data_IF_337129062404
#
_entry.id   IF_337129062404
#
_cell.length_a   1.000
_cell.length_b   1.000
_cell.length_c   1.000
_cell.angle_alpha   90.00
_cell.angle_beta   90.00
_cell.angle_gamma   90.00
#
_symmetry.space_group_name_H-M   'P 1'
#
loop_
_entity.id
_entity.type
_entity.pdbx_description
1 polymer ?
#
# COMPACT_ATOMS: atom_id res chain seq x y z
N UNK A 1 -23.87 3.68 -38.77
CA UNK A 1 -22.43 2.38 -37.84
C UNK A 1 -21.33 4.09 -37.44
N UNK A 2 -21.34 3.98 -36.72
CA UNK A 2 -20.04 5.01 -35.73
C UNK A 2 -19.19 4.45 -35.95
N UNK A 3 -18.07 5.60 -36.75
CA UNK A 3 -16.41 5.31 -37.05
C UNK A 3 -15.91 6.18 -36.03
N UNK A 4 -15.05 5.83 -35.32
CA UNK A 4 -14.14 6.39 -34.33
C UNK A 4 -12.65 6.69 -35.00
N UNK A 5 -12.00 7.68 -34.65
CA UNK A 5 -10.47 7.95 -35.05
C UNK A 5 -9.91 7.08 -34.45
N UNK A 6 -8.36 6.73 -35.02
CA UNK A 6 -7.86 6.12 -34.15
C UNK A 6 -7.20 6.26 -32.88
N UNK A 7 -6.86 7.95 -32.80
CA UNK A 7 -6.43 8.39 -31.65
C UNK A 7 -7.73 8.33 -31.00
N UNK A 8 -8.63 8.45 -30.64
CA UNK A 8 -9.78 8.31 -30.16
C UNK A 8 -9.98 6.69 -29.69
N UNK A 9 -9.70 5.50 -30.49
CA UNK A 9 -9.69 4.34 -30.21
C UNK A 9 -8.88 4.17 -29.29
N UNK A 10 -7.45 4.51 -29.36
CA UNK A 10 -6.14 4.33 -28.61
C UNK A 10 -6.47 4.79 -27.40
N UNK A 11 -6.73 6.21 -26.80
CA UNK A 11 -6.73 6.93 -25.65
C UNK A 11 -8.05 6.18 -24.79
N UNK A 12 -9.13 5.75 -25.34
CA UNK A 12 -10.51 4.94 -24.57
C UNK A 12 -10.22 3.54 -24.55
N UNK A 13 -10.00 3.10 -25.91
CA UNK A 13 -9.15 1.67 -25.50
C UNK A 13 -8.06 1.26 -24.26
N UNK A 14 -6.98 1.90 -24.30
CA UNK A 14 -6.38 2.16 -23.02
C UNK A 14 -7.15 1.85 -21.41
N UNK A 15 -7.89 3.16 -21.42
CA UNK A 15 -8.54 3.71 -20.65
C UNK A 15 -9.77 2.57 -20.26
N UNK A 16 -10.33 1.86 -21.25
CA UNK A 16 -11.42 0.55 -20.78
C UNK A 16 -10.37 -0.74 -20.38
N UNK A 17 -9.45 -0.66 -20.70
CA UNK A 17 -8.54 -1.92 -20.18
C UNK A 17 -8.26 -1.79 -18.00
N UNK A 18 -8.19 -0.55 -18.25
CA UNK A 18 -7.30 0.39 -17.00
C UNK A 18 -8.47 0.44 -15.98
N UNK A 19 -9.54 0.25 -16.33
CA UNK A 19 -11.15 0.61 -15.57
C UNK A 19 -11.02 -1.08 -15.52
N UNK A 20 -10.88 -1.73 -15.85
CA UNK A 20 -11.12 -3.21 -15.96
C UNK A 20 -12.88 -3.05 -16.23
N UNK A 21 -13.59 -2.64 -16.96
CA UNK A 21 -15.13 -2.45 -17.36
C UNK A 21 -15.41 -3.82 -17.90
N UNK A 22 -14.58 -4.55 -18.62
CA UNK A 22 -15.15 -6.06 -18.91
C UNK A 22 -15.96 -7.12 -17.80
N UNK A 23 -14.95 -6.86 -16.55
CA UNK A 23 -15.31 -6.97 -15.13
C UNK A 23 -16.98 -6.99 -14.31
N UNK A 24 -17.08 -5.70 -14.99
CA UNK A 24 -18.46 -4.72 -14.55
C UNK A 24 -19.29 -5.42 -15.62
N UNK A 25 -18.91 -5.80 -16.88
CA UNK A 25 -20.35 -6.22 -17.99
C UNK A 25 -20.33 -5.46 -19.18
N UNK A 26 -19.14 -4.30 -18.80
CA UNK A 26 -19.74 -3.39 -20.09
C UNK A 26 -18.46 -4.15 -21.42
N UNK A 27 -19.43 -3.71 -22.49
CA UNK A 27 -18.34 -3.92 -23.96
C UNK A 27 -17.74 -2.61 -23.92
N UNK A 28 -16.30 -2.58 -25.12
CA UNK A 28 -15.68 -1.49 -25.03
C UNK A 28 -16.78 -0.86 -26.21
N UNK A 29 -17.82 -1.23 -27.39
CA UNK A 29 -18.28 -0.22 -27.51
C UNK A 29 -19.62 0.41 -27.08
N UNK A 30 -20.08 -0.25 -26.15
CA UNK A 30 -21.07 0.42 -25.10
C UNK A 30 -19.62 1.84 -24.29
N UNK A 31 -18.96 1.31 -24.23
CA UNK A 31 -18.08 2.35 -23.34
C UNK A 31 -17.67 3.65 -24.05
N UNK A 32 -17.40 3.25 -25.62
CA UNK A 32 -16.92 4.28 -26.51
C UNK A 32 -18.11 5.33 -26.44
N UNK A 33 -19.21 4.46 -26.36
CA UNK A 33 -20.86 5.33 -26.79
C UNK A 33 -20.63 5.91 -25.57
N UNK A 34 -20.63 6.11 -24.26
CA UNK A 34 -20.29 7.04 -23.34
C UNK A 34 -19.42 7.09 -22.31
N UNK A 35 -18.21 7.40 -22.44
CA UNK A 35 -17.39 7.39 -21.34
C UNK A 35 -17.42 7.84 -19.93
N UNK A 36 -17.97 8.76 -19.98
CA UNK A 36 -18.04 9.53 -18.59
C UNK A 36 -19.17 8.65 -17.49
N UNK A 37 -19.90 7.86 -18.34
CA UNK A 37 -21.35 6.97 -17.91
C UNK A 37 -20.40 6.00 -16.87
N UNK A 38 -19.20 5.47 -17.41
CA UNK A 38 -18.95 4.40 -16.83
C UNK A 38 -17.93 4.35 -15.82
N UNK A 39 -16.90 5.90 -15.71
CA UNK A 39 -15.57 6.23 -15.05
C UNK A 39 -15.64 5.91 -14.02
N UNK A 40 -16.75 5.84 -13.50
CA UNK A 40 -17.21 5.77 -11.94
C UNK A 40 -17.36 4.53 -11.59
N UNK A 41 -17.19 3.59 -12.35
CA UNK A 41 -17.13 2.07 -12.18
C UNK A 41 -15.73 1.54 -11.60
N UNK A 42 -14.48 2.31 -11.90
CA UNK A 42 -13.30 1.51 -11.36
C UNK A 42 -13.45 1.86 -9.99
N UNK A 43 -14.07 2.50 -9.38
CA UNK A 43 -14.06 3.02 -7.34
C UNK A 43 -15.36 1.81 -7.15
N UNK A 44 -16.44 1.48 -7.83
CA UNK A 44 -17.20 0.65 -7.74
C UNK A 44 -16.83 -1.04 -7.96
N UNK A 45 -17.29 -1.96 -6.53
CA UNK A 45 -16.86 -3.19 -6.54
C UNK A 45 -17.17 -3.99 -7.61
N UNK A 46 -16.63 -4.60 -7.78
CA UNK A 46 -16.98 -5.60 -9.12
C UNK A 46 -18.46 -6.66 -8.53
N UNK A 47 -18.91 -6.63 -9.60
CA UNK A 47 -20.27 -7.30 -9.58
C UNK A 47 -20.17 -8.92 -8.88
N UNK A 48 -20.85 -9.70 -8.36
CA UNK A 48 -20.47 -10.67 -7.41
C UNK A 48 -20.55 -11.48 -8.85
N UNK A 49 -20.30 -13.01 -8.85
CA UNK A 49 -20.40 -13.74 -10.12
C UNK A 49 -21.67 -14.76 -9.39
N UNK A 50 -21.88 -15.25 -10.83
CA UNK A 50 -23.13 -15.88 -10.37
C UNK A 50 -22.92 -17.37 -9.23
N UNK A 51 -22.07 -17.97 -9.09
CA UNK A 51 -21.85 -18.96 -7.97
C UNK A 51 -21.80 -17.85 -6.52
N UNK A 52 -20.58 -16.83 -6.28
CA UNK A 52 -21.23 -15.92 -5.38
C UNK A 52 -22.55 -15.35 -4.83
N UNK A 53 -23.54 -15.10 -5.85
CA UNK A 53 -25.07 -15.15 -5.66
C UNK A 53 -25.14 -15.91 -4.87
N UNK A 54 -25.37 -17.04 -5.42
CA UNK A 54 -26.36 -18.21 -4.48
C UNK A 54 -25.90 -18.92 -2.61
N UNK A 55 -24.09 -18.25 -2.83
CA UNK A 55 -23.89 -18.62 -1.66
C UNK A 55 -24.14 -17.16 -0.63
N UNK A 56 -24.60 -16.02 -1.31
CA UNK A 56 -24.65 -15.01 -0.78
C UNK A 56 -26.35 -15.33 -0.31
N UNK A 57 -27.38 -15.95 -1.70
CA UNK A 57 -28.60 -16.24 -1.21
C UNK A 57 -28.92 -17.13 -0.06
N UNK A 58 -28.01 -18.35 0.13
CA UNK A 58 -27.99 -19.57 0.93
C UNK A 58 -27.48 -18.59 2.72
N UNK A 59 -27.17 -17.81 2.74
CA UNK A 59 -26.36 -16.91 3.63
C UNK A 59 -27.29 -16.64 4.28
N UNK A 60 -28.32 -15.47 3.76
CA UNK A 60 -29.57 -14.41 3.79
C UNK A 60 -30.65 -15.16 3.94
N UNK A 61 -30.77 -16.75 3.52
CA UNK A 61 -31.95 -17.65 3.90
C UNK A 61 -31.42 -18.36 5.54
N UNK A 62 -30.22 -18.35 5.34
CA UNK A 62 -30.00 -18.95 6.42
C UNK A 62 -30.06 -18.38 8.09
N UNK A 63 -29.91 -16.74 7.66
CA UNK A 63 -30.33 -15.92 8.63
C UNK A 63 -31.85 -15.64 8.90
N UNK A 64 -32.11 -15.39 8.01
CA UNK A 64 -33.88 -15.39 7.78
C UNK A 64 -34.48 -16.53 8.69
N UNK A 65 -34.29 -17.42 8.32
CA UNK A 65 -34.74 -18.82 8.92
C UNK A 65 -34.13 -19.30 10.31
N UNK A 66 -33.21 -18.18 10.90
CA UNK A 66 -32.09 -18.75 12.22
C UNK A 66 -31.15 -20.02 11.96
N UNK A 67 -31.59 -20.43 10.86
CA UNK A 67 -30.45 -21.65 10.72
C UNK A 67 -29.14 -21.36 10.54
N UNK A 68 -28.90 -19.65 10.67
CA UNK A 68 -27.37 -19.51 10.81
C UNK A 68 -26.78 -19.99 12.01
N UNK A 69 -25.56 -20.95 11.29
CA UNK A 69 -24.33 -21.00 12.75
C UNK A 69 -23.75 -19.71 13.36
N UNK A 70 -24.11 -19.04 13.95
CA UNK A 70 -23.19 -18.15 14.88
C UNK A 70 -22.00 -18.87 15.12
N UNK A 71 -21.02 -18.49 14.45
CA UNK A 71 -19.53 -18.73 14.46
C UNK A 71 -19.61 -18.54 16.30
N UNK A 72 -19.45 -18.74 17.30
CA UNK A 72 -18.76 -18.69 18.35
C UNK A 72 -17.34 -18.59 18.68
N UNK A 73 -17.02 -17.31 17.38
CA UNK A 73 -15.91 -16.80 18.00
C UNK A 73 -15.60 -16.16 18.92
N UNK A 74 -14.32 -16.62 19.86
CA UNK A 74 -14.15 -15.94 21.11
C UNK A 74 -13.93 -14.60 20.80
N UNK A 75 -14.58 -13.33 20.84
CA UNK A 75 -14.56 -12.53 20.65
C UNK A 75 -14.02 -11.28 20.94
N UNK A 76 -13.26 -11.18 19.88
CA UNK A 76 -11.90 -9.97 19.67
C UNK A 76 -12.67 -8.81 20.59
N UNK A 77 -14.47 -8.54 20.44
CA UNK A 77 -14.56 -7.35 21.07
C UNK A 77 -13.86 -7.39 22.91
N UNK A 78 -13.87 -8.65 23.24
CA UNK A 78 -13.23 -8.56 24.36
C UNK A 78 -12.09 -8.24 24.76
N UNK A 79 -11.31 -8.36 24.13
CA UNK A 79 -9.68 -7.92 23.95
C UNK A 79 -9.84 -6.63 23.37
N UNK A 80 -10.70 -6.36 22.68
CA UNK A 80 -10.58 -4.92 21.61
C UNK A 80 -11.02 -3.97 23.15
N UNK A 81 -11.93 -4.23 24.15
CA UNK A 81 -12.61 -3.27 25.08
C UNK A 81 -11.90 -3.35 26.53
N UNK A 82 -11.16 -4.64 26.31
CA UNK A 82 -10.18 -4.63 27.38
C UNK A 82 -9.22 -3.65 26.91
N UNK A 83 -8.44 -3.50 26.00
CA UNK A 83 -7.89 -2.66 25.58
C UNK A 83 -7.65 -0.98 25.43
N UNK A 84 -8.85 -1.00 24.90
CA UNK A 84 -9.84 0.50 25.06
C UNK A 84 -9.57 0.72 26.64
N UNK A 85 -9.94 -0.04 27.74
CA UNK A 85 -9.75 0.24 28.59
C UNK A 85 -8.50 0.50 29.37
N UNK A 86 -7.56 -0.03 29.14
CA UNK A 86 -5.93 0.21 28.87
C UNK A 86 -5.46 1.54 28.72
N UNK A 87 -5.47 2.03 27.42
CA UNK A 87 -5.34 3.29 26.79
C UNK A 87 -6.24 4.52 27.43
N UNK A 88 -5.41 5.70 27.75
CA UNK A 88 -6.03 6.79 28.36
C UNK A 88 -5.55 7.51 26.59
N UNK A 89 -6.34 7.88 26.23
CA UNK A 89 -6.36 9.02 24.58
C UNK A 89 -5.71 10.18 25.18
N UNK A 90 -5.94 10.89 27.29
CA UNK A 90 -5.02 11.84 27.20
C UNK A 90 -3.70 11.82 26.97
N UNK A 91 -2.92 10.61 28.38
CA UNK A 91 -1.47 10.13 27.90
C UNK A 91 -1.63 10.52 26.86
N UNK A 92 -1.94 9.34 25.61
CA UNK A 92 -1.54 10.01 23.62
C UNK A 92 -1.39 11.54 23.61
N UNK A 93 -1.90 12.18 23.93
CA UNK A 93 -2.27 13.45 23.33
C UNK A 93 -0.55 14.11 24.35
N UNK A 94 -0.74 13.55 25.51
CA UNK A 94 0.81 14.47 26.00
C UNK A 94 1.90 13.92 25.48
N UNK A 95 2.06 12.47 25.28
CA UNK A 95 2.99 11.97 24.36
C UNK A 95 3.26 12.60 23.46
N UNK A 96 2.42 13.26 22.52
CA UNK A 96 2.11 13.45 21.05
C UNK A 96 2.82 15.01 21.20
N UNK A 97 2.40 15.99 22.17
CA UNK A 97 2.71 16.91 22.60
C UNK A 97 4.11 16.68 23.08
N UNK A 98 4.61 16.24 23.49
CA UNK A 98 6.34 15.84 24.21
C UNK A 98 7.04 15.79 22.92
N UNK A 99 6.66 15.14 21.88
CA UNK A 99 7.45 14.48 21.12
C UNK A 99 7.30 15.58 19.95
N UNK A 100 6.40 16.09 19.89
CA UNK A 100 6.52 17.59 19.19
C UNK A 100 7.57 18.72 19.12
N UNK A 101 7.24 18.79 21.04
CA UNK A 101 8.30 19.93 21.51
C UNK A 101 9.45 19.73 21.40
N UNK A 102 9.99 18.37 21.06
CA UNK A 102 11.18 17.99 20.80
C UNK A 102 11.57 17.45 19.76
N UNK A 103 10.77 17.51 18.67
CA UNK A 103 11.21 17.52 17.56
C UNK A 103 11.17 19.12 17.38
N UNK A 104 10.51 20.17 18.08
CA UNK A 104 10.64 21.61 17.05
C UNK A 104 12.06 22.14 18.05
N UNK A 105 13.07 21.55 19.05
CA UNK A 105 13.76 21.42 19.90
C UNK A 105 14.74 21.48 18.80
N UNK A 106 14.63 19.59 18.51
CA UNK A 106 15.81 19.51 17.38
C UNK A 106 15.87 20.34 16.61
N UNK A 107 14.83 21.01 15.95
CA UNK A 107 14.86 21.58 14.38
C UNK A 107 15.42 23.30 14.65
N UNK A 108 15.54 23.40 16.26
CA UNK A 108 16.15 24.63 16.74
C UNK A 108 17.27 24.54 16.51
N UNK A 109 17.97 23.15 17.14
CA UNK A 109 19.55 23.13 17.41
C UNK A 109 20.02 22.83 15.75
N UNK A 110 18.89 22.50 14.73
CA UNK A 110 19.56 22.60 12.91
C UNK A 110 20.15 23.89 12.62
N UNK A 111 21.18 23.95 11.89
CA UNK A 111 21.73 25.20 11.38
C UNK A 111 21.09 25.15 9.96
N UNK A 112 20.49 26.53 10.25
CA UNK A 112 19.88 26.84 8.58
C UNK A 112 20.95 27.84 7.39
N UNK A 113 20.98 27.32 6.19
CA UNK A 113 21.36 28.35 5.40
C UNK A 113 21.18 28.82 4.30
N UNK A 114 21.18 30.24 4.17
CA UNK A 114 19.92 30.88 3.63
C UNK A 114 18.30 30.88 3.86
N UNK A 115 17.90 30.37 5.26
CA UNK A 115 16.69 30.88 5.77
C UNK A 115 16.34 28.81 5.98
N UNK A 116 17.17 27.95 5.20
CA UNK A 116 16.09 26.76 4.90
C UNK A 116 17.09 25.95 6.00
N UNK A 117 16.39 24.98 6.86
CA UNK A 117 17.62 23.99 7.67
C UNK A 117 18.29 23.16 6.75
N UNK A 118 19.39 23.00 7.32
CA UNK A 118 20.28 21.99 6.82
C UNK A 118 20.76 20.98 7.64
N UNK A 119 20.57 19.51 7.46
CA UNK A 119 21.06 18.18 8.58
C UNK A 119 22.45 18.57 7.83
N UNK A 120 23.04 18.40 9.14
CA UNK A 120 24.65 18.19 9.19
C UNK A 120 24.67 16.69 9.03
N UNK A 121 25.37 16.10 7.38
CA UNK A 121 25.29 15.35 6.83
C UNK A 121 26.41 13.84 7.80
N UNK A 122 25.86 13.46 8.68
CA UNK A 122 26.83 12.76 9.74
C UNK A 122 27.39 11.33 8.29
N UNK A 123 28.89 12.12 8.23
CA UNK A 123 29.74 10.81 7.60
C UNK A 123 30.09 9.52 8.47
N UNK A 124 29.72 8.47 8.66
CA UNK A 124 29.69 7.23 9.32
C UNK A 124 31.72 7.10 8.70
N UNK A 125 32.60 7.36 9.62
CA UNK A 125 33.92 7.28 9.05
C UNK A 125 33.98 5.40 9.27
N UNK A 126 34.37 4.48 8.01
CA UNK A 126 34.66 3.01 8.35
C UNK A 126 36.12 3.42 9.32
N UNK A 127 36.24 2.70 10.45
CA UNK A 127 38.02 2.63 10.92
C UNK A 127 38.23 1.93 9.97
N UNK A 128 39.29 2.54 9.17
CA UNK A 128 40.28 2.09 8.40
C UNK A 128 41.80 1.47 8.98
N UNK A 129 41.47 0.47 10.29
CA UNK A 129 42.11 0.73 11.32
C UNK A 129 42.42 -0.71 12.24
N UNK A 130 41.58 -1.44 11.45
CA UNK A 130 41.63 -3.09 12.16
C UNK A 130 41.78 -4.33 10.98
N UNK A 131 41.74 -4.37 9.91
CA UNK A 131 41.96 -5.47 8.91
C UNK A 131 43.31 -5.44 7.84
N UNK A 132 44.37 -5.04 8.76
CA UNK A 132 45.73 -5.51 8.26
C UNK A 132 45.25 -7.29 8.41
N UNK A 133 44.95 -7.83 7.64
CA UNK A 133 45.10 -9.48 7.93
C UNK A 133 43.77 -9.75 6.10
N UNK A 134 44.71 -10.24 5.53
CA UNK A 134 44.54 -11.76 4.53
C UNK A 134 43.60 -11.31 3.25
N UNK A 135 44.25 -11.13 2.37
CA UNK A 135 43.92 -11.05 0.90
C UNK A 135 44.82 -11.57 -0.03
N UNK A 136 45.74 -13.02 0.48
CA UNK A 136 46.41 -13.20 -0.07
C UNK A 136 46.39 -13.76 -1.33
N UNK A 137 46.48 -13.06 -2.71
CA UNK A 137 46.27 -13.33 -3.73
C UNK A 137 47.77 -13.45 -4.00
N UNK A 138 48.58 -14.62 -3.84
CA UNK A 138 49.27 -15.44 -4.07
C UNK A 138 48.94 -16.26 -5.04
N UNK A 139 48.70 -16.55 -6.04
CA UNK A 139 48.76 -17.55 -7.33
C UNK A 139 48.98 -16.96 -8.59
N UNK A 140 50.15 -17.06 -8.89
CA UNK A 140 50.60 -17.71 -10.52
C UNK A 140 51.99 -17.53 -10.45
N UNK A 141 52.99 -18.71 -10.53
CA UNK A 141 53.34 -19.59 -11.48
C UNK A 141 54.75 -18.84 -12.54
N UNK A 142 55.64 -19.02 -12.04
CA UNK A 142 56.59 -19.45 -13.34
C UNK A 142 57.93 -19.96 -13.11
N UNK A 143 58.74 -20.88 -12.89
CA UNK A 143 59.78 -21.45 -13.04
C UNK A 143 59.89 -22.51 -13.92
N UNK A 144 59.95 -22.36 -15.23
CA UNK A 144 60.52 -23.15 -16.49
C UNK A 144 61.62 -22.68 -16.49
N UNK A 145 63.11 -23.74 -16.81
CA UNK A 145 64.37 -23.65 -16.63
C UNK A 145 64.89 -22.97 -17.22
N UNK A 146 66.49 -22.70 -16.58
CA UNK A 146 67.75 -22.71 -16.89
C UNK A 146 68.52 -23.16 -16.05
#
# INVERSE_FOLDING_TARGET
>A
MTTYTDEYLECYANRYVALYLKGHGITLPQYLAAPDRYEHLAFAPLPLLPAQHNVVLRLWHAWDTGLAEHAEEASDYDDIKAQSTAWDWRDLLDQWRDEVAQSERDMCELSQRNGAYVEPMRHHRHNRGNARCTSNFARKQARKGA
#
